data_IF_087975274070
#
_entry.id   IF_087975274070
#
_cell.length_a   1.000
_cell.length_b   1.000
_cell.length_c   1.000
_cell.angle_alpha   90.00
_cell.angle_beta   90.00
_cell.angle_gamma   90.00
#
_symmetry.space_group_name_H-M   'P 1'
#
loop_
_entity.id
_entity.type
_entity.pdbx_description
1 polymer ?
#
# COMPACT_ATOMS: atom_id res chain seq x y z
N UNK A 1 5.72 -51.29 9.62
CA UNK A 1 7.15 -50.21 10.54
C UNK A 1 7.81 -49.46 8.92
N UNK A 2 7.15 -48.04 8.32
CA UNK A 2 6.32 -46.79 8.93
C UNK A 2 7.02 -46.09 9.78
N UNK A 3 7.61 -45.27 8.78
CA UNK A 3 7.59 -43.62 9.04
C UNK A 3 9.17 -43.21 9.99
N UNK A 4 9.96 -42.48 9.91
CA UNK A 4 9.24 -40.60 9.47
C UNK A 4 10.80 -40.24 8.98
N UNK A 5 10.62 -39.55 7.66
CA UNK A 5 10.88 -38.19 6.58
C UNK A 5 10.82 -37.20 8.01
N UNK A 6 12.12 -36.91 7.89
CA UNK A 6 12.53 -35.29 8.78
C UNK A 6 12.46 -34.43 7.66
N UNK A 7 11.34 -34.04 6.87
CA UNK A 7 12.11 -32.44 6.40
C UNK A 7 11.17 -31.91 6.71
N UNK A 8 11.34 -31.05 7.10
CA UNK A 8 10.86 -29.30 7.54
C UNK A 8 12.12 -28.27 6.88
N UNK A 9 11.38 -27.62 6.17
CA UNK A 9 12.09 -26.92 5.14
C UNK A 9 13.07 -25.60 5.85
N UNK A 10 13.99 -25.51 5.27
CA UNK A 10 14.83 -24.14 5.33
C UNK A 10 13.81 -22.95 5.12
N UNK A 11 13.03 -22.12 6.01
CA UNK A 11 12.34 -20.81 6.05
C UNK A 11 12.85 -20.00 6.89
N UNK A 12 13.38 -20.07 7.42
CA UNK A 12 13.95 -19.21 8.76
C UNK A 12 14.97 -18.90 8.05
N UNK A 13 14.82 -17.68 6.73
CA UNK A 13 15.38 -16.69 7.43
C UNK A 13 15.19 -16.02 8.31
N UNK A 14 16.19 -15.17 9.41
CA UNK A 14 15.71 -14.85 10.93
C UNK A 14 15.00 -13.66 10.88
N UNK A 15 13.72 -13.61 11.79
CA UNK A 15 12.94 -12.62 11.88
C UNK A 15 13.81 -11.14 11.96
N UNK A 16 14.96 -11.11 13.03
CA UNK A 16 15.81 -9.91 13.30
C UNK A 16 16.22 -9.70 11.68
N UNK A 17 16.93 -10.14 10.88
CA UNK A 17 17.74 -10.00 9.42
C UNK A 17 15.98 -9.03 8.66
N UNK A 18 15.08 -9.79 8.49
CA UNK A 18 13.66 -9.58 7.55
C UNK A 18 13.26 -7.78 8.53
N UNK A 19 13.38 -7.98 9.80
CA UNK A 19 12.57 -6.84 10.63
C UNK A 19 13.79 -5.69 10.04
N UNK A 20 15.31 -5.69 9.91
CA UNK A 20 16.13 -4.99 9.29
C UNK A 20 15.70 -4.52 8.21
N UNK A 21 15.96 -5.39 7.49
CA UNK A 21 15.27 -5.26 5.54
C UNK A 21 14.32 -4.34 5.38
N UNK A 22 13.17 -4.81 6.51
CA UNK A 22 11.71 -3.93 5.90
C UNK A 22 12.01 -2.63 6.69
N UNK A 23 12.46 -2.74 7.63
CA UNK A 23 12.57 -0.91 8.31
C UNK A 23 13.33 0.23 7.24
N UNK A 24 14.58 -0.81 6.81
CA UNK A 24 15.34 0.31 5.88
C UNK A 24 14.77 0.46 4.29
N UNK A 25 14.12 -0.59 4.19
CA UNK A 25 13.18 -0.47 2.78
C UNK A 25 11.86 0.57 2.82
N UNK A 26 11.37 0.38 4.05
CA UNK A 26 10.57 1.56 4.54
C UNK A 26 10.62 2.84 4.56
N UNK A 27 12.23 3.10 4.77
CA UNK A 27 12.74 4.75 4.80
C UNK A 27 12.62 5.32 3.15
N UNK A 28 13.16 4.20 2.19
CA UNK A 28 13.24 4.84 0.82
C UNK A 28 11.75 4.71 0.52
N UNK A 29 10.82 3.98 0.64
CA UNK A 29 9.26 3.83 0.40
C UNK A 29 8.65 5.54 0.59
N UNK A 30 8.74 5.62 2.20
CA UNK A 30 7.88 6.39 2.49
C UNK A 30 8.93 7.68 2.04
N UNK A 31 9.81 7.96 1.05
CA UNK A 31 10.80 9.12 0.91
C UNK A 31 10.20 9.04 -0.74
N UNK A 32 10.18 8.20 -1.29
CA UNK A 32 9.39 8.20 -2.42
C UNK A 32 7.85 8.42 -2.85
N UNK A 33 7.02 7.99 -1.71
CA UNK A 33 5.76 8.32 -1.55
C UNK A 33 5.06 9.84 -1.15
N UNK A 34 6.43 10.23 -0.27
CA UNK A 34 6.00 12.02 -0.45
C UNK A 34 6.74 12.58 -1.13
N UNK A 35 7.86 12.09 -2.42
CA UNK A 35 7.98 12.37 -3.63
C UNK A 35 6.90 12.92 -4.60
N UNK A 36 6.00 11.78 -4.35
CA UNK A 36 5.07 11.12 -5.06
C UNK A 36 3.74 12.41 -4.81
N UNK A 37 3.05 12.43 -3.65
CA UNK A 37 2.51 13.13 -3.08
C UNK A 37 2.37 14.41 -3.51
N UNK A 38 4.02 14.80 -2.92
CA UNK A 38 4.34 16.40 -3.63
C UNK A 38 4.15 16.91 -5.37
N UNK A 39 4.72 15.94 -6.13
CA UNK A 39 5.07 16.35 -7.62
C UNK A 39 2.87 15.83 -8.13
N UNK A 40 2.14 15.23 -7.67
CA UNK A 40 0.98 15.41 -7.79
C UNK A 40 -0.25 16.58 -7.43
N UNK A 41 0.76 17.17 -6.35
CA UNK A 41 0.10 17.94 -5.21
C UNK A 41 0.61 19.27 -5.99
N UNK A 42 1.76 19.06 -7.01
CA UNK A 42 2.33 20.46 -7.14
C UNK A 42 1.06 20.91 -8.37
N UNK A 43 0.47 22.24 -8.25
CA UNK A 43 -0.61 22.86 -9.45
C UNK A 43 0.23 22.69 -11.04
N UNK A 44 1.49 22.62 -11.35
CA UNK A 44 1.53 22.92 -12.46
C UNK A 44 2.05 21.47 -12.92
N UNK A 45 2.60 20.40 -12.25
CA UNK A 45 2.38 19.37 -12.88
C UNK A 45 1.04 18.88 -12.82
N UNK A 46 0.57 18.88 -12.01
CA UNK A 46 -1.03 18.41 -11.94
C UNK A 46 -1.80 18.92 -13.19
N UNK A 47 -1.80 19.86 -13.75
CA UNK A 47 -2.12 20.78 -14.91
C UNK A 47 -1.73 19.36 -16.45
N UNK A 48 -0.59 19.11 -16.37
CA UNK A 48 0.26 17.96 -17.62
C UNK A 48 -0.25 16.75 -17.23
N UNK A 49 -0.96 16.34 -16.41
CA UNK A 49 -1.13 14.82 -15.98
C UNK A 49 -2.36 14.50 -17.35
N UNK A 50 -2.40 13.15 -17.34
CA UNK A 50 -3.48 12.95 -18.93
C UNK A 50 -5.06 13.48 -18.15
N UNK A 51 -5.18 13.23 -17.13
CA UNK A 51 -6.60 13.36 -16.56
C UNK A 51 -6.74 14.86 -16.43
N UNK A 52 -5.90 15.56 -16.29
CA UNK A 52 -6.19 16.95 -16.67
C UNK A 52 -6.82 17.38 -17.83
N UNK A 53 -6.26 17.07 -19.10
CA UNK A 53 -6.73 17.30 -20.25
C UNK A 53 -8.62 17.51 -20.32
N UNK A 54 -8.94 18.81 -20.51
CA UNK A 54 -10.62 18.77 -20.38
C UNK A 54 -10.98 17.65 -21.75
N UNK A 55 -10.45 17.29 -22.73
CA UNK A 55 -10.77 16.32 -23.36
C UNK A 55 -11.05 14.81 -23.43
N UNK A 56 -10.51 14.93 -21.76
CA UNK A 56 -10.29 13.36 -21.05
C UNK A 56 -11.69 13.42 -19.96
N UNK A 57 -12.54 13.97 -19.93
CA UNK A 57 -13.24 14.59 -18.98
C UNK A 57 -14.47 13.15 -19.15
N UNK A 58 -14.88 12.89 -20.12
CA UNK A 58 -15.23 11.58 -20.51
C UNK A 58 -14.94 9.98 -19.70
N UNK A 59 -13.18 9.90 -20.41
CA UNK A 59 -12.76 8.93 -20.25
C UNK A 59 -12.49 9.00 -18.26
N UNK A 60 -12.38 10.11 -18.07
CA UNK A 60 -11.91 10.31 -16.31
C UNK A 60 -12.91 10.04 -15.19
N UNK A 61 -14.17 10.37 -15.45
CA UNK A 61 -15.58 10.28 -15.17
C UNK A 61 -15.83 8.36 -15.53
N UNK A 62 -15.46 7.72 -16.40
CA UNK A 62 -16.03 6.69 -16.57
C UNK A 62 -14.57 6.07 -15.82
N UNK A 63 -13.38 6.01 -15.41
CA UNK A 63 -12.67 5.50 -14.97
C UNK A 63 -12.85 5.79 -13.37
N UNK A 64 -13.39 6.60 -12.92
CA UNK A 64 -13.83 7.13 -11.26
C UNK A 64 -14.93 6.11 -11.02
N UNK A 65 -15.77 6.29 -12.24
CA UNK A 65 -16.98 5.41 -11.73
C UNK A 65 -16.84 3.56 -11.56
N UNK A 66 -15.78 3.24 -11.86
CA UNK A 66 -15.44 1.73 -12.41
C UNK A 66 -14.39 1.45 -11.30
N UNK A 67 -13.63 2.43 -10.62
CA UNK A 67 -12.80 1.91 -9.84
C UNK A 67 -13.28 1.30 -8.52
N UNK A 68 -12.71 0.68 -8.08
CA UNK A 68 -11.71 -0.64 -8.09
C UNK A 68 -11.37 -1.17 -9.39
N UNK A 69 -12.52 -1.71 -10.36
CA UNK A 69 -12.40 -2.23 -11.65
C UNK A 69 -11.25 -2.01 -12.66
N UNK A 70 -10.36 -3.17 -13.07
CA UNK A 70 -9.69 -2.57 -14.19
C UNK A 70 -10.56 -2.07 -14.98
N UNK A 71 -9.74 -1.08 -15.84
CA UNK A 71 -10.39 -0.71 -16.64
C UNK A 71 -10.14 -1.28 -18.06
N UNK A 72 -12.03 -1.52 -18.45
CA UNK A 72 -11.65 -2.04 -19.41
C UNK A 72 -11.92 -1.10 -20.82
N UNK A 73 -11.38 -1.50 -21.69
CA UNK A 73 -10.94 -0.93 -23.11
C UNK A 73 -12.17 -0.57 -23.91
N UNK A 74 -12.66 -1.71 -23.91
CA UNK A 74 -14.21 -1.58 -24.79
C UNK A 74 -14.87 -0.56 -24.16
N UNK A 75 -14.71 -0.03 -23.17
CA UNK A 75 -15.76 0.92 -22.70
C UNK A 75 -15.17 2.25 -22.61
N UNK A 76 -13.92 2.09 -22.15
CA UNK A 76 -13.49 3.89 -22.06
C UNK A 76 -13.57 4.15 -23.60
N UNK A 77 -13.14 3.21 -24.66
CA UNK A 77 -13.07 3.54 -26.25
C UNK A 77 -14.36 3.95 -26.71
N UNK A 78 -15.16 3.81 -25.82
CA UNK A 78 -16.51 4.05 -26.72
C UNK A 78 -16.77 5.88 -25.86
N UNK A 79 -15.93 6.51 -24.97
CA UNK A 79 -16.44 7.29 -24.59
C UNK A 79 -15.35 8.60 -25.73
N UNK A 80 -15.59 9.74 -25.74
CA UNK A 80 -14.78 10.64 -26.65
C UNK A 80 -13.68 10.86 -26.10
N UNK A 81 -12.70 11.28 -26.48
CA UNK A 81 -11.39 11.31 -26.34
C UNK A 81 -10.09 10.12 -26.31
N UNK A 82 -10.07 9.22 -25.85
CA UNK A 82 -9.32 8.05 -26.03
C UNK A 82 -8.50 7.84 -27.11
N UNK A 83 -9.23 8.16 -28.23
CA UNK A 83 -8.01 8.00 -29.62
C UNK A 83 -6.42 8.58 -29.35
N UNK A 84 -6.25 9.66 -28.62
CA UNK A 84 -5.05 10.37 -28.56
C UNK A 84 -4.40 9.69 -27.33
N UNK A 85 -5.11 9.19 -26.16
CA UNK A 85 -4.70 8.38 -25.73
C UNK A 85 -3.68 6.78 -25.74
N UNK A 86 -4.65 6.14 -26.52
CA UNK A 86 -4.25 5.01 -27.56
C UNK A 86 -2.92 5.33 -28.23
N UNK A 87 -2.93 6.47 -28.96
CA UNK A 87 -1.45 6.81 -29.81
C UNK A 87 -0.19 6.94 -29.01
N UNK A 88 -0.92 7.77 -27.75
CA UNK A 88 0.23 7.90 -26.64
C UNK A 88 0.37 7.30 -25.75
N UNK A 89 -0.24 5.92 -25.55
CA UNK A 89 0.14 4.86 -24.53
C UNK A 89 1.08 5.11 -23.85
N UNK A 90 2.40 4.38 -24.95
CA UNK A 90 3.53 4.68 -24.31
C UNK A 90 4.05 5.42 -23.45
N UNK A 91 4.15 6.86 -24.51
CA UNK A 91 4.58 8.26 -23.50
C UNK A 91 4.20 8.11 -22.44
N UNK A 92 3.02 7.82 -22.05
CA UNK A 92 1.95 8.33 -20.94
C UNK A 92 2.10 7.20 -19.80
N UNK A 93 2.39 5.36 -20.20
CA UNK A 93 3.16 4.76 -19.18
C UNK A 93 4.55 5.16 -18.51
N UNK A 94 5.46 5.38 -19.52
CA UNK A 94 6.68 6.08 -19.16
C UNK A 94 6.50 6.82 -18.12
N UNK A 95 5.62 7.96 -18.49
CA UNK A 95 5.41 9.31 -17.47
C UNK A 95 4.89 9.27 -16.14
N UNK A 96 4.07 8.02 -16.42
CA UNK A 96 3.49 7.45 -14.76
C UNK A 96 4.17 6.13 -13.94
N UNK A 97 5.10 5.45 -15.15
CA UNK A 97 5.74 4.39 -14.32
C UNK A 97 6.20 4.72 -13.01
N UNK A 98 7.02 5.74 -12.86
CA UNK A 98 7.41 6.11 -11.52
C UNK A 98 6.75 5.77 -10.14
N UNK A 99 5.80 6.68 -10.86
CA UNK A 99 4.51 7.08 -9.49
C UNK A 99 3.87 6.06 -9.42
N UNK A 100 3.80 5.09 -10.34
CA UNK A 100 2.88 3.55 -10.00
C UNK A 100 3.32 3.02 -9.93
N UNK A 101 4.78 2.66 -9.72
CA UNK A 101 5.54 1.47 -8.90
C UNK A 101 5.68 2.27 -7.91
N UNK A 102 5.95 3.00 -7.27
CA UNK A 102 5.74 3.26 -5.75
C UNK A 102 4.57 3.39 -5.18
N UNK A 103 3.62 3.45 -5.73
CA UNK A 103 2.39 2.45 -5.30
C UNK A 103 2.30 1.36 -5.24
N UNK A 104 2.74 0.35 -6.11
CA UNK A 104 2.67 -1.09 -6.15
C UNK A 104 4.01 -1.70 -5.18
N UNK A 105 4.95 -1.00 -5.05
CA UNK A 105 6.09 -1.26 -3.88
C UNK A 105 5.03 -1.26 -2.68
N UNK A 106 4.34 -0.11 -2.20
CA UNK A 106 3.80 -0.26 -1.10
C UNK A 106 2.70 -1.27 -0.87
N UNK A 107 2.31 -2.00 -2.04
CA UNK A 107 1.44 -3.32 -1.77
C UNK A 107 2.44 -4.37 -1.25
N UNK A 108 3.25 -4.17 -1.83
CA UNK A 108 4.59 -5.45 -1.54
C UNK A 108 5.32 -5.56 0.02
N UNK A 109 5.15 -3.84 0.29
CA UNK A 109 5.84 -3.87 1.40
C UNK A 109 4.78 -3.94 2.66
N UNK A 110 3.37 -3.75 2.77
CA UNK A 110 2.56 -3.41 3.54
C UNK A 110 2.27 -5.24 3.93
N UNK A 111 1.55 -5.86 2.64
CA UNK A 111 1.98 -7.34 2.79
C UNK A 111 3.28 -8.10 3.51
N UNK A 112 4.14 -8.05 3.02
CA UNK A 112 4.99 -8.49 3.86
C UNK A 112 5.48 -7.64 5.10
N UNK A 113 5.44 -7.03 5.54
CA UNK A 113 5.35 -5.89 7.07
C UNK A 113 4.39 -6.72 7.77
N UNK A 114 3.03 -6.79 7.05
CA UNK A 114 2.00 -7.60 8.40
C UNK A 114 2.09 -8.59 8.37
N UNK A 115 2.63 -9.68 7.49
CA UNK A 115 3.07 -10.73 7.50
C UNK A 115 4.26 -11.22 8.48
N UNK A 116 5.23 -10.69 8.51
CA UNK A 116 5.93 -10.50 9.67
C UNK A 116 5.79 -10.18 10.94
N UNK A 117 4.70 -8.94 10.84
CA UNK A 117 4.18 -8.60 12.14
C UNK A 117 3.68 -9.40 13.05
N UNK A 118 2.88 -10.44 12.35
CA UNK A 118 2.15 -11.44 12.71
C UNK A 118 2.50 -12.74 13.02
N UNK A 119 3.85 -12.90 12.20
CA UNK A 119 4.90 -13.94 12.98
C UNK A 119 5.22 -14.04 13.86
N UNK A 120 5.89 -12.64 13.73
CA UNK A 120 6.34 -12.33 15.10
C UNK A 120 6.00 -12.43 16.46
N UNK A 121 4.59 -11.73 16.41
CA UNK A 121 3.03 -12.01 17.33
C UNK A 121 3.26 -12.98 17.56
N UNK A 122 2.49 -14.01 16.93
CA UNK A 122 2.47 -14.89 17.91
C UNK A 122 3.55 -15.94 18.12
N UNK A 123 4.76 -16.11 18.03
CA UNK A 123 5.91 -16.56 18.41
C UNK A 123 6.82 -16.19 19.54
N UNK A 124 6.83 -15.09 19.66
CA UNK A 124 7.84 -14.40 20.07
C UNK A 124 7.35 -12.68 21.27
N UNK A 125 6.33 -12.48 21.10
CA UNK A 125 5.92 -11.58 21.64
C UNK A 125 6.43 -11.39 23.04
N UNK A 126 6.26 -12.15 24.09
CA UNK A 126 6.50 -11.39 25.45
C UNK A 126 7.54 -11.91 25.97
N UNK A 127 8.78 -13.03 25.65
CA UNK A 127 9.94 -13.06 25.98
C UNK A 127 11.31 -11.88 25.05
N UNK A 128 10.54 -11.08 23.78
CA UNK A 128 11.01 -10.30 23.38
C UNK A 128 11.41 -8.99 23.70
N UNK A 129 9.83 -8.49 24.61
CA UNK A 129 9.66 -7.32 25.32
C UNK A 129 10.77 -7.28 26.70
N UNK A 130 10.89 -8.55 27.10
CA UNK A 130 11.83 -8.50 28.25
C UNK A 130 12.96 -8.90 28.37
N UNK A 131 13.48 -9.61 26.71
CA UNK A 131 14.81 -9.92 26.63
C UNK A 131 15.78 -9.48 25.79
N UNK A 132 14.68 -8.93 24.80
CA UNK A 132 15.66 -8.95 23.46
C UNK A 132 14.99 -7.27 23.20
N UNK A 133 15.58 -6.32 24.08
CA UNK A 133 14.74 -4.76 23.35
C UNK A 133 15.27 -3.92 22.25
N UNK A 134 16.57 -4.68 21.61
CA UNK A 134 16.64 -4.34 20.18
C UNK A 134 15.54 -4.62 19.06
N UNK A 135 15.65 -6.15 19.78
CA UNK A 135 14.43 -6.94 17.93
C UNK A 135 12.96 -5.93 18.68
N UNK A 136 12.59 -6.03 19.61
CA UNK A 136 11.21 -5.32 20.44
C UNK A 136 11.19 -3.63 19.39
N UNK A 137 12.27 -2.84 19.80
CA UNK A 137 12.46 -1.24 19.07
C UNK A 137 12.23 -1.70 17.53
N UNK A 138 13.02 -2.38 16.85
CA UNK A 138 13.10 -2.61 15.27
C UNK A 138 11.53 -3.14 14.89
N UNK A 139 11.04 -3.74 15.61
CA UNK A 139 9.24 -4.62 15.49
C UNK A 139 8.31 -3.70 15.84
N UNK A 140 8.38 -2.60 16.55
CA UNK A 140 7.88 -1.12 17.34
C UNK A 140 8.25 -0.52 15.65
N UNK A 141 9.10 -0.22 15.04
CA UNK A 141 9.82 0.92 14.34
C UNK A 141 9.36 0.16 12.94
N UNK A 142 8.79 -1.23 12.47
CA UNK A 142 7.94 -1.64 11.17
C UNK A 142 6.54 -1.59 11.51
N UNK A 143 5.99 -1.53 12.58
CA UNK A 143 4.94 -1.02 12.41
C UNK A 143 4.26 -0.15 12.55
N UNK A 144 5.36 0.94 12.85
CA UNK A 144 4.93 2.42 12.90
C UNK A 144 5.15 2.78 11.18
N UNK A 145 6.14 2.05 10.74
CA UNK A 145 6.12 2.51 9.20
C UNK A 145 5.35 1.41 8.33
N UNK A 146 4.59 0.58 9.06
CA UNK A 146 3.67 0.16 8.24
C UNK A 146 2.21 1.22 8.45
N UNK A 147 1.93 1.80 9.54
CA UNK A 147 0.73 2.45 9.41
C UNK A 147 1.17 3.95 8.72
N UNK A 148 2.73 4.52 8.94
CA UNK A 148 3.34 5.49 7.81
C UNK A 148 2.45 5.44 6.58
N UNK A 149 2.76 4.39 5.56
CA UNK A 149 2.76 4.10 4.65
C UNK A 149 1.08 4.32 4.37
N UNK A 150 0.44 3.08 4.65
CA UNK A 150 -0.89 3.49 5.03
C UNK A 150 -1.32 4.67 4.69
N UNK A 151 -1.05 5.91 5.85
CA UNK A 151 -1.37 6.84 6.00
C UNK A 151 -0.67 7.94 4.76
N UNK A 152 0.70 7.51 4.40
CA UNK A 152 1.32 8.36 3.12
C UNK A 152 0.18 7.97 1.92
N UNK A 153 -0.45 7.03 1.81
CA UNK A 153 -0.97 6.21 0.31
C UNK A 153 -2.34 7.05 0.44
N UNK A 154 -2.97 7.97 1.86
CA UNK A 154 -4.19 8.25 1.92
C UNK A 154 -3.82 10.15 1.36
N UNK A 155 -2.73 10.27 1.36
CA UNK A 155 -2.34 11.75 1.23
C UNK A 155 -1.80 11.52 -0.05
N UNK A 156 -1.72 11.16 -0.81
CA UNK A 156 -1.37 10.82 -2.77
C UNK A 156 -2.70 11.21 -3.26
N UNK A 157 -2.52 12.78 -3.86
CA UNK A 157 -3.76 13.53 -4.96
C UNK A 157 -3.85 12.47 -6.16
N UNK A 158 -5.06 11.97 -6.19
CA UNK A 158 -5.45 11.58 -7.80
C UNK A 158 -4.94 10.10 -8.29
N UNK A 159 -4.47 9.41 -6.53
CA UNK A 159 -3.77 8.23 -6.39
C UNK A 159 -4.93 6.89 -7.47
N UNK A 160 -6.08 7.11 -7.33
CA UNK A 160 -6.95 6.05 -8.10
C UNK A 160 -6.93 6.64 -9.85
N UNK A 161 -7.01 7.90 -9.98
CA UNK A 161 -6.32 8.11 -11.46
C UNK A 161 -5.18 7.70 -12.16
N UNK A 162 -3.73 8.05 -11.32
CA UNK A 162 -2.90 7.62 -11.63
C UNK A 162 -3.13 6.10 -11.90
N UNK A 163 -3.41 5.38 -10.85
CA UNK A 163 -3.73 4.03 -11.09
C UNK A 163 -4.25 3.18 -12.27
N UNK A 164 -5.45 3.39 -12.24
CA UNK A 164 -6.08 3.91 -13.84
C UNK A 164 -5.76 4.39 -14.85
N UNK A 165 -5.16 5.01 -15.22
CA UNK A 165 -4.77 5.63 -16.41
C UNK A 165 -3.18 4.87 -16.63
N UNK A 166 -2.18 4.28 -15.75
CA UNK A 166 -1.27 3.58 -16.18
C UNK A 166 -1.94 2.45 -16.41
N UNK A 167 -2.71 1.65 -15.69
CA UNK A 167 -2.94 0.39 -16.52
C UNK A 167 -3.82 0.41 -17.50
N UNK A 168 -4.71 1.40 -18.06
CA UNK A 168 -5.40 1.62 -19.56
C UNK A 168 -4.50 1.45 -20.42
N UNK A 169 -3.32 2.35 -20.21
CA UNK A 169 -2.52 3.27 -20.91
C UNK A 169 -1.45 1.31 -21.36
N UNK A 170 -0.92 0.83 -19.93
CA UNK A 170 0.01 -0.34 -19.77
C UNK A 170 -0.85 -1.24 -20.82
N UNK A 171 -1.83 -1.45 -21.17
CA UNK A 171 -2.71 -2.94 -21.46
C UNK A 171 -3.19 -2.32 -23.03
N UNK A 172 -2.86 -1.25 -23.24
CA UNK A 172 -2.04 -1.06 -25.05
C UNK A 172 -1.06 -0.79 -25.52
N UNK A 173 0.07 -0.41 -24.32
CA UNK A 173 1.53 -0.46 -24.60
C UNK A 173 2.03 -1.98 -24.88
N UNK A 174 1.74 -3.10 -23.95
CA UNK A 174 2.03 -3.92 -23.87
C UNK A 174 1.05 -5.27 -24.47
N UNK A 175 -0.01 -4.83 -24.76
CA UNK A 175 -1.06 -5.69 -24.86
C UNK A 175 -1.53 -6.97 -23.93
N UNK A 176 -1.04 -6.87 -22.89
CA UNK A 176 -1.82 -7.36 -21.60
C UNK A 176 -1.79 -6.58 -20.28
N UNK A 177 -2.93 -6.98 -19.44
CA UNK A 177 -3.52 -6.77 -18.47
C UNK A 177 -2.42 -6.74 -17.43
N UNK A 178 -2.04 -5.60 -16.36
CA UNK A 178 -1.54 -5.45 -15.32
C UNK A 178 -2.23 -6.17 -14.43
N UNK A 179 -1.28 -7.23 -13.83
CA UNK A 179 -1.57 -8.10 -12.45
C UNK A 179 -1.57 -7.88 -11.28
N UNK A 180 -0.90 -6.55 -11.43
CA UNK A 180 -0.36 -6.21 -9.69
C UNK A 180 -1.80 -4.71 -9.50
N UNK A 181 -2.52 -4.91 -10.67
CA UNK A 181 -3.25 -3.47 -10.37
C UNK A 181 -4.60 -3.75 -9.56
N UNK A 182 -5.19 -5.10 -9.52
CA UNK A 182 -6.08 -5.33 -8.83
C UNK A 182 -6.12 -5.04 -7.25
N UNK A 183 -5.05 -5.64 -6.71
CA UNK A 183 -4.30 -5.27 -5.14
C UNK A 183 -4.20 -4.23 -5.06
N UNK A 184 -3.24 -3.28 -6.22
CA UNK A 184 -3.68 -2.02 -5.73
C UNK A 184 -4.60 -1.52 -5.48
N UNK A 185 -5.53 -1.10 -6.47
CA UNK A 185 -6.84 -1.05 -6.50
C UNK A 185 -7.35 -1.01 -5.09
N UNK A 186 -7.83 -2.56 -4.83
CA UNK A 186 -8.16 -2.86 -3.20
C UNK A 186 -7.35 -1.94 -2.06
N UNK A 187 -6.31 -2.20 -2.31
CA UNK A 187 -5.28 -1.14 -1.39
C UNK A 187 -6.03 0.32 -1.01
N UNK A 188 -6.31 1.02 -2.18
CA UNK A 188 -6.53 1.93 -2.52
C UNK A 188 -8.00 2.40 -2.07
N UNK A 189 -8.85 1.80 -2.58
CA UNK A 189 -10.13 1.95 -2.60
C UNK A 189 -10.87 1.70 -0.54
N UNK A 190 -9.95 0.42 -0.53
CA UNK A 190 -10.70 -0.06 0.64
C UNK A 190 -9.81 0.42 2.16
N UNK A 191 -8.20 0.31 2.36
CA UNK A 191 -7.87 0.51 3.26
C UNK A 191 -7.47 1.93 3.23
N UNK A 192 -6.92 2.05 1.82
CA UNK A 192 -6.28 3.82 2.06
C UNK A 192 -7.16 4.99 0.89
N UNK A 193 -8.76 4.77 1.03
CA UNK A 193 -9.50 5.06 0.75
C UNK A 193 -9.34 7.17 1.04
N UNK A 194 -9.26 7.39 2.68
CA UNK A 194 -9.29 8.31 3.29
C UNK A 194 -8.54 7.80 4.44
N UNK A 195 -8.37 8.95 5.62
CA UNK A 195 -7.37 9.14 6.61
C UNK A 195 -8.25 8.14 7.63
N UNK A 196 -9.68 8.32 7.34
CA UNK A 196 -10.34 7.58 8.93
C UNK A 196 -10.91 5.75 8.76
N UNK A 197 -10.84 5.58 7.18
CA UNK A 197 -11.03 4.56 6.84
C UNK A 197 -10.32 3.34 7.14
N UNK A 198 -8.43 4.04 6.87
CA UNK A 198 -6.87 3.68 6.75
C UNK A 198 -6.85 3.10 8.80
N UNK A 199 -7.36 4.85 9.36
CA UNK A 199 -7.23 3.99 10.84
C UNK A 199 -8.16 2.88 11.29
N UNK A 200 -9.39 2.80 10.41
CA UNK A 200 -10.06 1.87 11.06
C UNK A 200 -9.98 0.75 10.87
N UNK A 201 -9.00 0.41 9.42
CA UNK A 201 -8.53 -0.97 8.69
C UNK A 201 -7.81 -1.20 9.98
N UNK A 202 -6.17 0.05 10.25
CA UNK A 202 -5.07 -0.35 10.84
C UNK A 202 -6.05 -1.00 12.42
N UNK A 203 -6.97 -0.44 12.81
CA UNK A 203 -7.11 -0.88 14.09
C UNK A 203 -8.09 -2.01 13.90
N UNK A 204 -8.69 -2.32 12.68
CA UNK A 204 -9.34 -3.44 12.85
C UNK A 204 -8.24 -4.85 12.76
N UNK A 205 -7.28 -4.40 12.15
CA UNK A 205 -5.93 -5.74 11.95
C UNK A 205 -5.58 -5.84 13.25
N UNK A 206 -5.24 -4.72 14.39
CA UNK A 206 -4.51 -4.83 15.19
C UNK A 206 -5.83 -5.73 16.20
N UNK A 207 -6.74 -5.50 15.98
CA UNK A 207 -7.82 -6.29 16.86
C UNK A 207 -8.40 -7.81 16.39
N UNK A 208 -7.57 -8.06 15.25
CA UNK A 208 -8.06 -9.71 14.27
C UNK A 208 -6.62 -10.46 14.64
N UNK A 209 -5.88 -9.38 15.35
CA UNK A 209 -4.69 -10.58 16.03
C UNK A 209 -5.33 -11.75 17.02
N UNK A 210 -5.42 -13.50 16.82
CA UNK A 210 -6.23 -14.22 17.77
C UNK A 210 -6.08 -14.01 19.25
N UNK A 211 -6.92 -14.34 19.80
CA UNK A 211 -7.31 -13.83 21.01
C UNK A 211 -6.27 -14.73 22.40
N UNK A 212 -5.70 -15.50 21.37
CA UNK A 212 -4.10 -16.40 21.92
C UNK A 212 -2.55 -15.59 21.79
N UNK A 213 -2.87 -14.33 21.37
CA UNK A 213 -1.58 -14.11 20.88
C UNK A 213 -1.60 -13.30 22.27
N UNK A 214 -0.12 -12.55 22.68
CA UNK A 214 0.20 -12.20 23.78
C UNK A 214 0.12 -10.17 23.57
N UNK A 215 0.17 -9.78 22.44
CA UNK A 215 -0.06 -8.96 21.97
C UNK A 215 -1.20 -8.18 22.48
N UNK A 216 -2.64 -8.82 22.93
CA UNK A 216 -3.88 -8.64 23.61
C UNK A 216 -3.27 -8.14 25.49
N UNK A 217 -2.16 -8.88 25.80
CA UNK A 217 -1.76 -8.74 27.03
C UNK A 217 -1.19 -6.98 27.26
N UNK A 218 -0.13 -6.53 26.87
CA UNK A 218 0.36 -5.84 26.51
C UNK A 218 -0.39 -4.65 25.94
N UNK A 219 -1.12 -3.61 26.34
CA UNK A 219 -1.78 -2.30 25.59
C UNK A 219 -0.79 -1.67 25.07
N UNK A 220 -0.07 -2.28 24.25
CA UNK A 220 0.84 -1.47 23.09
C UNK A 220 -0.33 -1.23 22.00
N UNK A 221 -1.27 -1.77 21.66
CA UNK A 221 -1.92 -1.18 21.04
C UNK A 221 -3.08 0.68 20.90
N UNK A 222 -3.35 -0.08 22.51
CA UNK A 222 -4.19 1.63 23.43
C UNK A 222 -2.78 2.61 23.16
N UNK A 223 -1.70 2.09 23.88
CA UNK A 223 -0.77 2.89 23.58
C UNK A 223 -0.47 3.41 22.54
N UNK A 224 -0.21 2.96 21.21
CA UNK A 224 0.66 3.24 20.16
C UNK A 224 -0.75 4.24 19.50
N UNK A 225 -1.52 3.83 19.63
CA UNK A 225 -2.97 4.56 19.09
C UNK A 225 -2.78 5.70 19.82
N UNK A 226 -2.14 5.97 20.97
CA UNK A 226 -2.83 7.53 21.85
C UNK A 226 -1.90 8.32 21.56
N UNK A 227 -0.20 7.87 21.33
CA UNK A 227 0.66 8.03 21.04
C UNK A 227 0.89 8.73 19.56
N UNK A 228 0.26 7.63 18.24
CA UNK A 228 0.02 8.65 16.99
C UNK A 228 -1.39 9.46 16.64
N UNK A 229 -2.39 8.91 17.74
CA UNK A 229 -3.72 9.66 17.26
C UNK A 229 -3.20 11.24 17.52
N UNK A 230 -2.69 11.41 19.12
CA UNK A 230 -2.72 12.78 20.26
C UNK A 230 -3.98 12.40 20.69
N UNK A 231 -3.34 12.65 22.37
CA UNK A 231 -4.77 12.83 23.36
C UNK A 231 -6.28 13.23 22.38
N UNK A 232 -7.06 12.95 22.08
CA UNK A 232 -8.37 13.39 22.59
C UNK A 232 -8.90 13.47 23.72
N UNK A 233 -8.43 14.58 24.49
CA UNK A 233 -8.76 15.18 25.66
C UNK A 233 -10.16 15.23 25.48
N UNK A 234 -11.01 15.14 26.52
CA UNK A 234 -12.24 14.87 26.46
C UNK A 234 -12.90 13.89 27.09
N UNK A 235 -13.19 13.46 28.48
CA UNK A 235 -14.54 12.82 28.75
C UNK A 235 -13.95 12.42 30.56
#
# INVERSE_FOLDING_TARGET
ESGVSCGMSSRNGRPAERLQMLNEASGSLLSTLSAVEQRLGNRDVSKDMPWANPGMKKVVVCLQRKFPEYPSLSEVDKTQGPGDLQVQAKQVCHQLEGMYLALQDSVEFLEEAWELLTEIADDYLTPMFEELPEVSASYLELFCAYVQTILALTQVPDKDMLACFYAYCFQYASGTADVSFNKLAHLLDGTCKDRATALAAVRRNCLEVPEGTKLRRVAVIDYITRLMMGSEAGG
#
